data_IF_603330800079
#
_entry.id   IF_603330800079
#
_cell.length_a   1.000
_cell.length_b   1.000
_cell.length_c   1.000
_cell.angle_alpha   90.00
_cell.angle_beta   90.00
_cell.angle_gamma   90.00
#
_symmetry.space_group_name_H-M   'P 1'
#
loop_
_entity.id
_entity.type
_entity.pdbx_description
1 polymer ?
#
# COMPACT_ATOMS: atom_id res chain seq x y z
N UNK A 1 -17.95 -2.25 3.63
CA UNK A 1 -17.12 -2.04 2.75
C UNK A 1 -16.10 -0.97 3.32
N UNK A 2 -14.74 -1.52 3.38
CA UNK A 2 -13.65 -1.16 4.26
C UNK A 2 -13.13 -0.17 3.11
N UNK A 3 -12.95 1.27 3.39
CA UNK A 3 -12.08 2.25 2.92
C UNK A 3 -11.10 2.29 3.71
N UNK A 4 -9.42 2.15 2.68
CA UNK A 4 -8.44 2.39 3.40
C UNK A 4 -7.75 3.80 2.04
N UNK A 5 -6.77 4.76 3.08
CA UNK A 5 -5.85 5.44 2.14
C UNK A 5 -5.00 5.50 1.73
N UNK A 6 -4.58 5.22 0.25
CA UNK A 6 -3.10 5.56 -0.16
C UNK A 6 -2.21 6.49 -0.63
N UNK A 7 -1.71 7.05 -0.27
CA UNK A 7 -0.66 7.83 -0.69
C UNK A 7 0.44 6.90 -1.72
N UNK A 8 0.46 8.18 -2.72
CA UNK A 8 1.01 7.62 -4.41
C UNK A 8 1.92 8.75 -4.39
N UNK A 9 3.48 8.52 -4.01
CA UNK A 9 4.03 9.84 -4.35
C UNK A 9 4.88 9.69 -5.88
N UNK A 10 4.99 10.50 -5.94
CA UNK A 10 5.96 10.70 -7.80
C UNK A 10 7.10 10.92 -7.33
N UNK A 11 8.02 10.20 -7.68
CA UNK A 11 9.25 10.89 -7.87
C UNK A 11 10.25 10.26 -9.01
N UNK A 12 11.61 11.44 -8.98
CA UNK A 12 11.69 11.41 -10.54
C UNK A 12 12.10 9.71 -10.94
N UNK A 13 12.52 8.78 -10.20
CA UNK A 13 13.12 7.21 -10.17
C UNK A 13 11.45 6.45 -9.97
N UNK A 14 10.89 7.12 -10.21
CA UNK A 14 9.27 6.25 -10.36
C UNK A 14 8.14 6.90 -9.43
N UNK A 15 7.48 5.65 -9.00
CA UNK A 15 5.99 5.55 -8.05
C UNK A 15 6.35 4.96 -6.83
N UNK A 16 6.08 5.60 -5.46
CA UNK A 16 6.39 4.96 -4.45
C UNK A 16 4.74 5.25 -3.95
N UNK A 17 4.36 4.06 -3.33
CA UNK A 17 3.00 4.03 -2.69
C UNK A 17 3.02 3.11 -1.44
N UNK A 18 2.09 3.73 -0.60
CA UNK A 18 1.72 3.09 0.79
C UNK A 18 0.52 3.24 1.06
N UNK A 19 0.63 2.86 2.53
CA UNK A 19 -1.26 2.79 3.08
C UNK A 19 -1.23 3.80 4.20
N UNK A 20 -2.05 4.39 4.35
CA UNK A 20 -2.45 5.33 6.04
C UNK A 20 -3.12 4.40 6.69
N UNK A 21 -1.89 4.82 8.18
CA UNK A 21 -2.72 3.73 9.27
C UNK A 21 -2.32 2.09 9.40
N UNK A 22 -1.59 1.77 8.29
CA UNK A 22 -0.79 0.17 7.93
C UNK A 22 0.45 -0.15 8.42
N UNK A 23 0.85 -0.34 8.93
CA UNK A 23 2.41 -0.65 8.94
C UNK A 23 3.12 -1.87 8.09
N UNK A 24 4.21 -1.95 7.24
CA UNK A 24 4.80 -2.50 7.16
C UNK A 24 4.44 -2.85 5.90
N UNK A 25 3.81 -2.09 4.93
CA UNK A 25 3.40 -2.02 3.27
C UNK A 25 3.93 -0.63 2.91
N UNK A 26 5.03 -1.15 1.81
CA UNK A 26 5.46 0.06 0.84
C UNK A 26 5.63 -0.71 -0.55
N UNK A 27 5.33 0.32 -1.79
CA UNK A 27 5.41 -0.56 -2.41
C UNK A 27 6.47 0.85 -3.50
N UNK A 28 7.11 0.22 -4.79
CA UNK A 28 8.01 0.94 -5.15
C UNK A 28 9.57 0.77 -5.31
N UNK A 29 10.17 0.87 -6.39
CA UNK A 29 9.41 2.43 -7.57
C UNK A 29 9.32 1.32 -8.42
N UNK A 30 7.94 1.80 -9.22
CA UNK A 30 7.30 1.21 -10.21
C UNK A 30 7.27 2.37 -11.34
N UNK A 31 7.00 2.26 -12.87
CA UNK A 31 7.30 2.58 -13.80
C UNK A 31 5.72 3.71 -13.63
N UNK A 32 4.83 3.74 -13.69
CA UNK A 32 3.74 3.93 -13.80
C UNK A 32 2.72 3.69 -12.49
N UNK A 33 2.22 5.15 -12.77
CA UNK A 33 0.90 5.41 -11.27
C UNK A 33 0.04 3.95 -11.31
N UNK A 34 -1.12 3.67 -12.11
CA UNK A 34 -1.35 2.05 -12.53
C UNK A 34 -0.93 0.87 -11.80
N UNK A 35 0.33 0.99 -12.24
CA UNK A 35 1.03 -0.49 -11.46
C UNK A 35 1.14 -0.34 -10.01
N UNK A 36 1.64 0.74 -9.60
CA UNK A 36 2.05 1.02 -7.87
C UNK A 36 0.93 1.01 -7.44
N UNK A 37 -0.21 1.72 -7.92
CA UNK A 37 -2.25 1.70 -7.65
C UNK A 37 -2.65 0.06 -7.82
N UNK A 38 -2.39 -0.70 -8.32
CA UNK A 38 -2.47 -2.14 -8.48
C UNK A 38 -1.85 -2.97 -7.76
N UNK A 39 -0.78 -3.09 -7.47
CA UNK A 39 0.16 -3.51 -6.68
C UNK A 39 -0.15 -3.56 -4.80
N UNK A 40 -0.40 -2.27 -4.91
CA UNK A 40 -0.54 -1.83 -2.95
C UNK A 40 -1.25 -2.19 -3.12
N UNK A 41 -2.71 -2.45 -3.91
CA UNK A 41 -3.90 -3.13 -3.05
C UNK A 41 -3.87 -4.47 -2.95
N UNK A 42 -3.08 -5.35 -3.83
CA UNK A 42 -2.70 -6.75 -4.07
C UNK A 42 -1.60 -6.92 -2.84
N UNK A 43 -0.90 -6.22 -2.21
CA UNK A 43 -0.28 -6.17 -1.46
C UNK A 43 -1.08 -5.80 0.24
N UNK A 44 -1.94 -4.82 0.18
CA UNK A 44 -2.89 -4.70 1.16
C UNK A 44 -3.90 -5.60 1.83
N UNK A 45 -4.37 -6.80 0.67
CA UNK A 45 -4.70 -7.75 0.79
C UNK A 45 -4.86 -9.02 1.18
N UNK A 46 -3.08 -9.21 0.50
CA UNK A 46 -2.45 -10.35 1.17
C UNK A 46 -2.41 -10.31 2.24
N UNK A 47 -1.75 -8.73 2.59
CA UNK A 47 -1.37 -8.71 4.36
C UNK A 47 -2.58 -8.86 5.44
N UNK A 48 -3.57 -8.42 5.20
CA UNK A 48 -4.65 -8.28 5.87
C UNK A 48 -5.08 -10.07 6.30
N UNK A 49 -5.11 -10.68 4.89
CA UNK A 49 -5.12 -12.38 5.00
C UNK A 49 -4.38 -13.30 5.51
N UNK A 50 -2.88 -12.80 5.59
CA UNK A 50 -1.81 -13.04 6.15
C UNK A 50 -1.75 -13.00 7.90
N UNK A 51 -2.05 -11.42 7.91
CA UNK A 51 -1.52 -10.93 9.48
C UNK A 51 -2.96 -10.30 10.32
N UNK A 52 -4.07 -10.36 9.47
CA UNK A 52 -5.16 -10.14 10.15
C UNK A 52 -5.18 -9.09 10.24
N UNK A 53 -5.75 -8.70 11.37
CA UNK A 53 -5.81 -6.90 12.15
C UNK A 53 -4.59 -6.46 12.73
N UNK A 54 -3.93 -7.17 12.87
CA UNK A 54 -2.31 -6.67 13.00
C UNK A 54 -1.61 -6.04 12.62
N UNK A 55 -1.85 -5.78 11.37
CA UNK A 55 -1.33 -4.87 10.52
C UNK A 55 -1.64 -3.31 10.72
N UNK A 56 -2.86 -2.83 11.25
CA UNK A 56 -3.33 -1.50 11.79
C UNK A 56 -2.60 -1.24 12.54
N UNK A 57 -1.83 0.13 12.58
CA UNK A 57 -0.95 1.19 13.51
C UNK A 57 -1.92 1.28 14.48
N UNK A 58 -2.57 1.31 16.11
CA UNK A 58 -3.52 1.52 17.02
C UNK A 58 -4.51 1.09 17.18
N UNK A 59 -4.69 -0.44 17.26
CA UNK A 59 -5.18 -1.34 17.77
C UNK A 59 -5.03 -2.28 18.54
#
# INVERSE_FOLDING_TARGET
MKQFKIIIEQHPDGFIAYPVGMKGIVIGPSDTYQEALEDIKSAIVFHLETFGKKVFSGL
#
